data_IF_237969614306
#
_entry.id   IF_237969614306
#
_cell.length_a   1.000
_cell.length_b   1.000
_cell.length_c   1.000
_cell.angle_alpha   90.00
_cell.angle_beta   90.00
_cell.angle_gamma   90.00
#
_symmetry.space_group_name_H-M   'P 1'
#
loop_
_entity.id
_entity.type
_entity.pdbx_description
1 polymer ?
#
# COMPACT_ATOMS: atom_id res chain seq x y z
N UNK A 1 -21.29 -63.58 -32.79
CA UNK A 1 -21.57 -62.93 -31.62
C UNK A 1 -20.33 -62.85 -30.76
N UNK A 2 -19.59 -61.49 -30.58
CA UNK A 2 -18.40 -61.21 -30.10
C UNK A 2 -18.06 -58.99 -30.25
N UNK A 3 -18.98 -58.60 -30.33
CA UNK A 3 -18.74 -57.28 -30.32
C UNK A 3 -18.22 -56.46 -29.12
N UNK A 4 -17.86 -55.46 -28.75
CA UNK A 4 -17.92 -54.81 -27.62
C UNK A 4 -16.31 -55.15 -27.14
N UNK A 5 -15.09 -54.41 -27.39
CA UNK A 5 -13.97 -54.11 -27.33
C UNK A 5 -13.39 -52.58 -27.74
N UNK A 6 -13.84 -51.47 -28.15
CA UNK A 6 -13.18 -50.03 -28.92
C UNK A 6 -13.99 -49.50 -28.60
N UNK A 7 -14.65 -48.84 -27.14
CA UNK A 7 -15.47 -47.41 -27.70
C UNK A 7 -15.35 -47.25 -26.05
N UNK A 8 -14.15 -46.91 -25.70
CA UNK A 8 -14.28 -45.62 -24.15
C UNK A 8 -12.75 -44.85 -23.95
N UNK A 9 -11.95 -44.86 -25.02
CA UNK A 9 -10.88 -43.78 -25.24
C UNK A 9 -11.29 -42.36 -25.52
N UNK A 10 -12.18 -42.18 -26.37
CA UNK A 10 -12.71 -41.06 -26.80
C UNK A 10 -13.56 -39.75 -26.42
N UNK A 11 -14.38 -40.36 -25.50
CA UNK A 11 -15.26 -39.47 -24.67
C UNK A 11 -14.50 -38.99 -23.09
N UNK A 12 -13.00 -39.27 -22.94
CA UNK A 12 -12.42 -38.53 -21.95
C UNK A 12 -11.69 -37.27 -22.87
N UNK A 13 -11.12 -36.74 -23.75
CA UNK A 13 -10.93 -35.69 -24.06
C UNK A 13 -11.85 -34.79 -24.82
N UNK A 14 -12.84 -35.15 -24.48
CA UNK A 14 -13.93 -34.20 -25.22
C UNK A 14 -14.58 -33.63 -24.05
N UNK A 15 -14.31 -33.69 -22.83
CA UNK A 15 -14.83 -32.91 -21.64
C UNK A 15 -14.05 -31.99 -20.92
N UNK A 16 -12.76 -31.99 -21.02
CA UNK A 16 -11.54 -30.80 -20.62
C UNK A 16 -11.80 -29.55 -21.66
N UNK A 17 -12.48 -29.70 -22.80
CA UNK A 17 -12.55 -28.28 -23.61
C UNK A 17 -14.01 -27.73 -22.92
N UNK A 18 -14.73 -28.28 -22.22
CA UNK A 18 -16.07 -27.26 -22.04
C UNK A 18 -15.60 -26.85 -20.03
N UNK A 19 -14.33 -26.67 -19.62
CA UNK A 19 -14.39 -25.90 -18.78
C UNK A 19 -14.37 -24.44 -19.32
N UNK A 20 -14.94 -23.44 -18.54
CA UNK A 20 -15.26 -22.28 -19.19
C UNK A 20 -13.76 -21.66 -18.05
N UNK A 21 -12.39 -21.60 -19.32
CA UNK A 21 -11.35 -20.93 -18.86
C UNK A 21 -11.96 -19.18 -18.63
N UNK A 22 -12.35 -18.91 -17.98
CA UNK A 22 -13.28 -17.53 -17.24
C UNK A 22 -12.40 -17.01 -15.90
N UNK A 23 -10.81 -16.88 -16.21
CA UNK A 23 -10.09 -16.40 -15.42
C UNK A 23 -9.55 -15.16 -15.27
N UNK A 24 -10.13 -14.76 -16.56
CA UNK A 24 -9.78 -12.77 -16.93
C UNK A 24 -10.49 -12.13 -15.70
N UNK A 25 -9.42 -11.95 -14.66
CA UNK A 25 -9.70 -10.65 -13.56
C UNK A 25 -9.74 -9.77 -14.18
N UNK A 26 -11.04 -9.27 -14.47
CA UNK A 26 -11.68 -7.95 -15.11
C UNK A 26 -11.11 -6.99 -13.94
N UNK A 27 -9.96 -6.11 -14.82
CA UNK A 27 -8.96 -4.94 -14.37
C UNK A 27 -9.89 -3.88 -13.64
N UNK A 28 -11.45 -3.91 -14.24
CA UNK A 28 -12.20 -2.55 -14.05
C UNK A 28 -13.27 -2.81 -12.60
N UNK A 29 -12.52 -4.55 -12.12
CA UNK A 29 -13.19 -4.52 -10.41
C UNK A 29 -12.04 -3.38 -9.72
N UNK A 30 -10.76 -3.85 -9.74
CA UNK A 30 -10.25 -3.62 -9.05
C UNK A 30 -9.45 -1.92 -9.25
N UNK A 31 -9.78 -1.28 -9.99
CA UNK A 31 -9.63 0.11 -10.61
C UNK A 31 -11.24 0.74 -9.61
N UNK A 32 -12.20 -0.02 -9.69
CA UNK A 32 -13.50 0.71 -8.98
C UNK A 32 -12.95 0.87 -7.44
N UNK A 33 -12.50 -0.10 -6.59
CA UNK A 33 -11.66 -0.40 -5.26
C UNK A 33 -10.56 0.45 -4.97
N UNK A 34 -9.37 0.42 -5.78
CA UNK A 34 -8.25 1.35 -6.12
C UNK A 34 -7.97 2.35 -6.40
N UNK A 35 -7.93 3.62 -5.86
CA UNK A 35 -7.45 4.86 -6.32
C UNK A 35 -5.93 5.01 -6.77
N UNK A 36 -5.86 4.77 -8.08
CA UNK A 36 -4.51 4.44 -8.77
C UNK A 36 -3.68 5.94 -8.39
N UNK A 37 -4.88 7.00 -9.12
CA UNK A 37 -4.83 8.46 -9.18
C UNK A 37 -4.50 9.47 -8.42
N UNK A 38 -4.25 8.88 -7.02
CA UNK A 38 -3.96 9.49 -5.90
C UNK A 38 -2.47 8.94 -5.46
N UNK A 39 -2.21 10.32 -5.68
CA UNK A 39 -0.38 9.79 -5.16
C UNK A 39 -0.22 10.71 -3.47
N UNK A 40 0.93 10.16 -2.95
CA UNK A 40 1.36 11.15 -1.75
C UNK A 40 0.87 12.76 -2.17
N UNK A 41 0.97 13.33 -2.79
CA UNK A 41 0.90 14.72 -3.15
C UNK A 41 -0.55 15.36 -3.39
N UNK A 42 -0.84 14.41 -3.91
CA UNK A 42 -2.62 14.88 -4.01
C UNK A 42 -3.09 14.29 -2.76
N UNK A 43 -3.48 13.89 -2.01
CA UNK A 43 -3.83 13.40 -0.73
C UNK A 43 -3.06 14.15 0.47
N UNK A 44 -1.70 14.41 -0.10
CA UNK A 44 -1.28 15.79 1.33
C UNK A 44 -2.03 16.93 0.86
N UNK A 45 -2.64 17.36 -0.09
CA UNK A 45 -3.19 19.02 -0.77
C UNK A 45 -4.69 18.47 -0.18
N UNK A 46 -5.12 17.51 -0.65
CA UNK A 46 -6.84 17.21 -0.04
C UNK A 46 -6.66 17.56 1.66
N UNK A 47 -6.01 16.68 2.56
CA UNK A 47 -5.41 16.65 3.72
C UNK A 47 -5.52 18.14 4.06
N UNK A 48 -5.07 19.26 3.21
CA UNK A 48 -5.01 20.70 3.96
C UNK A 48 -6.87 21.47 3.99
N UNK A 49 -7.05 20.92 3.36
CA UNK A 49 -8.85 20.88 3.18
C UNK A 49 -9.87 20.55 4.62
N UNK A 50 -9.12 18.96 4.62
CA UNK A 50 -10.08 18.16 5.57
C UNK A 50 -9.65 18.63 7.01
N UNK A 51 -11.21 18.32 8.15
CA UNK A 51 -10.63 18.83 9.58
C UNK A 51 -9.55 18.10 9.95
N UNK A 52 -9.31 18.21 11.00
CA UNK A 52 -8.30 17.44 11.77
C UNK A 52 -9.09 16.85 12.59
N UNK A 53 -8.70 15.39 13.10
CA UNK A 53 -9.25 14.39 13.76
C UNK A 53 -9.19 13.07 12.45
N UNK A 54 -10.20 12.41 13.59
CA UNK A 54 -10.27 10.77 12.58
C UNK A 54 -11.45 11.05 11.13
N UNK A 55 -10.80 10.16 10.23
CA UNK A 55 -11.48 9.59 9.04
C UNK A 55 -11.97 8.51 8.95
N UNK A 56 -13.04 8.65 8.32
CA UNK A 56 -13.90 7.34 8.02
C UNK A 56 -13.95 7.69 6.51
N UNK A 57 -12.94 6.67 5.87
CA UNK A 57 -13.05 6.81 4.60
C UNK A 57 -12.49 5.05 4.08
N UNK A 58 -13.82 4.29 3.03
CA UNK A 58 -13.59 3.32 2.70
C UNK A 58 -12.92 2.83 1.39
N UNK A 59 -12.29 4.18 1.07
CA UNK A 59 -11.41 4.53 -0.16
C UNK A 59 -9.74 3.59 0.14
N UNK A 60 -9.30 2.98 -0.91
CA UNK A 60 -8.10 2.52 -0.89
C UNK A 60 -7.05 3.20 -1.81
N UNK A 61 -6.03 3.76 -1.41
CA UNK A 61 -4.84 4.35 -1.61
C UNK A 61 -3.74 3.23 -2.07
N UNK A 62 -3.09 3.57 -3.17
CA UNK A 62 -1.64 3.29 -3.48
C UNK A 62 -0.51 4.69 -3.37
N UNK A 63 0.66 4.23 -2.29
CA UNK A 63 0.83 5.53 -2.86
C UNK A 63 2.44 4.99 -2.45
N UNK A 64 2.72 5.96 -3.40
CA UNK A 64 4.25 5.57 -4.19
C UNK A 64 4.81 6.43 -3.59
N UNK A 65 6.35 6.53 -2.37
CA UNK A 65 7.31 7.35 -1.80
C UNK A 65 7.97 7.21 -1.35
N UNK A 66 9.12 8.24 -1.03
CA UNK A 66 10.53 7.52 0.01
C UNK A 66 10.18 7.87 1.49
N UNK A 67 11.13 7.27 2.36
CA UNK A 67 10.57 6.60 3.57
C UNK A 67 11.66 7.72 4.12
N UNK A 68 11.67 9.23 4.65
CA UNK A 68 12.24 9.88 5.38
C UNK A 68 12.71 9.67 6.85
N UNK A 69 11.40 9.14 7.62
CA UNK A 69 11.90 8.30 9.15
C UNK A 69 11.09 7.13 9.11
N UNK A 70 11.25 6.55 10.45
CA UNK A 70 10.91 5.29 10.77
C UNK A 70 10.85 5.10 12.07
N UNK A 71 9.87 5.20 12.96
CA UNK A 71 9.38 5.28 14.45
C UNK A 71 8.58 4.23 14.77
N UNK A 72 9.33 3.28 15.90
CA UNK A 72 8.86 2.97 16.62
C UNK A 72 7.73 2.73 17.92
N UNK A 73 6.81 3.16 18.34
CA UNK A 73 6.24 3.93 19.12
C UNK A 73 5.81 3.24 20.28
N UNK A 74 6.05 3.51 21.82
CA UNK A 74 5.76 2.10 22.68
C UNK A 74 3.96 2.51 23.03
N UNK A 75 3.53 1.43 23.05
CA UNK A 75 1.76 1.01 23.14
C UNK A 75 1.52 0.62 24.69
N UNK A 76 0.37 0.95 25.65
CA UNK A 76 0.64 0.72 27.08
C UNK A 76 -0.22 -1.00 26.74
N UNK A 77 -0.07 -1.65 25.63
CA UNK A 77 -0.80 -2.46 25.43
C UNK A 77 0.24 -3.69 25.50
N UNK A 78 1.92 -3.29 24.82
CA UNK A 78 2.27 -3.85 24.63
C UNK A 78 2.48 -4.20 23.10
N UNK A 79 1.61 -3.80 21.70
CA UNK A 79 1.15 -4.10 20.91
C UNK A 79 2.60 -2.95 19.98
N UNK A 80 2.68 -3.47 18.84
CA UNK A 80 3.56 -3.10 17.71
C UNK A 80 2.81 -1.96 17.17
N UNK A 81 3.43 -0.78 17.28
CA UNK A 81 2.89 0.30 16.44
C UNK A 81 4.25 1.00 15.55
N UNK A 82 4.26 1.30 14.40
CA UNK A 82 5.56 1.87 14.05
C UNK A 82 4.47 3.30 12.95
N UNK A 83 5.30 4.19 13.18
CA UNK A 83 4.91 5.29 11.94
C UNK A 83 6.30 5.82 11.03
N UNK A 84 6.05 5.51 9.84
CA UNK A 84 6.69 5.42 8.60
C UNK A 84 6.51 6.89 8.04
N UNK A 85 7.61 7.91 8.03
CA UNK A 85 7.16 9.42 6.82
C UNK A 85 7.35 8.95 5.83
N UNK A 86 6.30 8.91 5.03
CA UNK A 86 6.80 8.69 3.46
C UNK A 86 6.64 10.11 2.97
N UNK A 87 7.31 10.49 2.12
CA UNK A 87 7.46 11.72 1.48
C UNK A 87 7.45 11.38 -0.60
N UNK A 88 7.25 12.82 -1.12
CA UNK A 88 7.90 12.65 -2.43
C UNK A 88 7.89 14.29 -2.74
N UNK A 89 9.00 15.19 -3.69
CA UNK A 89 9.11 15.88 -3.77
C UNK A 89 8.38 16.29 -4.89
N UNK A 90 8.18 17.81 -5.55
CA UNK A 90 7.23 17.94 -6.39
C UNK A 90 8.20 19.43 -6.65
N UNK A 91 8.66 19.91 -7.76
CA UNK A 91 9.21 21.09 -8.13
C UNK A 91 7.71 22.11 -8.85
N UNK A 92 8.31 23.24 -8.07
CA UNK A 92 7.12 24.38 -8.06
C UNK A 92 8.29 25.37 -9.27
N UNK A 93 8.03 25.54 -10.59
CA UNK A 93 9.12 26.14 -11.33
C UNK A 93 10.39 24.93 -11.38
N UNK A 94 11.36 26.31 -11.75
CA UNK A 94 12.70 25.95 -11.48
C UNK A 94 13.54 26.11 -10.16
N UNK A 95 12.57 26.54 -8.96
CA UNK A 95 13.63 27.18 -7.71
C UNK A 95 12.88 26.39 -6.62
N UNK A 96 11.87 26.01 -6.87
CA UNK A 96 11.25 25.71 -5.26
C UNK A 96 11.20 23.89 -5.61
N UNK A 97 11.35 23.25 -4.37
CA UNK A 97 11.44 21.77 -4.30
C UNK A 97 10.11 21.79 -2.73
N UNK A 98 8.75 21.88 -3.59
CA UNK A 98 7.81 20.98 -2.25
C UNK A 98 7.70 19.77 -2.20
N UNK A 99 7.75 19.59 -0.76
CA UNK A 99 7.72 18.24 0.34
C UNK A 99 6.48 18.03 0.64
N UNK A 100 5.64 16.65 0.37
CA UNK A 100 4.90 16.90 0.20
C UNK A 100 4.59 15.02 1.03
N UNK A 101 3.94 15.18 2.26
CA UNK A 101 4.37 14.37 3.50
C UNK A 101 2.77 13.65 3.80
N UNK A 102 3.22 12.03 3.72
CA UNK A 102 2.21 11.13 4.69
C UNK A 102 2.60 9.81 5.99
N UNK A 103 2.06 10.61 6.99
CA UNK A 103 2.11 9.23 8.33
C UNK A 103 1.17 8.01 7.71
N UNK A 104 2.33 7.12 7.70
CA UNK A 104 1.67 5.85 7.76
C UNK A 104 2.08 4.82 8.68
N UNK A 105 1.13 4.48 9.28
CA UNK A 105 1.01 3.62 10.38
C UNK A 105 0.68 2.33 10.10
N UNK A 106 1.97 1.26 10.49
CA UNK A 106 2.55 -0.08 10.49
C UNK A 106 1.97 -0.44 12.03
N UNK A 107 1.08 -1.53 11.59
CA UNK A 107 0.97 -2.96 12.84
C UNK A 107 1.83 -4.05 13.08
N UNK A 108 1.17 -4.93 13.93
CA UNK A 108 2.14 -6.33 14.22
C UNK A 108 2.55 -6.67 12.53
N UNK A 109 1.24 -7.01 11.69
CA UNK A 109 1.63 -7.69 10.58
C UNK A 109 3.55 -7.36 10.31
N UNK A 110 3.71 -5.94 10.31
CA UNK A 110 5.12 -5.10 9.82
C UNK A 110 6.52 -5.27 10.61
N UNK A 111 6.23 -6.23 12.24
CA UNK A 111 7.14 -5.92 13.09
C UNK A 111 8.47 -6.17 12.41
N UNK A 112 8.66 -7.43 11.82
CA UNK A 112 9.77 -8.37 11.35
C UNK A 112 9.83 -7.39 9.92
N UNK A 113 9.77 -6.45 9.57
CA UNK A 113 10.20 -5.96 8.44
C UNK A 113 10.15 -4.05 8.53
N UNK A 114 10.18 -3.71 9.84
CA UNK A 114 10.57 -2.52 10.12
C UNK A 114 11.51 -2.33 11.16
N UNK A 115 12.98 -1.27 10.72
CA UNK A 115 13.86 -1.29 11.73
C UNK A 115 13.80 0.41 11.58
N UNK A 116 13.55 1.08 12.89
CA UNK A 116 13.90 2.26 13.26
C UNK A 116 15.42 2.63 13.84
N UNK A 117 16.47 1.53 13.32
CA UNK A 117 17.55 1.66 13.58
C UNK A 117 18.29 1.58 12.29
N UNK A 118 19.32 2.27 11.90
CA UNK A 118 20.52 2.40 10.78
C UNK A 118 20.65 1.17 10.72
N UNK A 119 20.31 0.64 9.20
CA UNK A 119 20.96 -0.71 8.52
C UNK A 119 21.96 -0.32 7.35
N UNK A 120 23.01 -0.93 7.75
CA UNK A 120 23.78 -0.44 6.57
C UNK A 120 23.71 -1.57 5.36
N UNK A 121 23.12 -2.42 5.39
CA UNK A 121 22.58 -2.87 4.50
C UNK A 121 21.64 -4.27 4.33
N UNK A 122 20.34 -2.96 4.22
CA UNK A 122 18.81 -3.82 4.12
C UNK A 122 18.58 -4.80 3.56
N UNK A 123 18.39 -5.76 4.30
CA UNK A 123 17.92 -7.04 3.56
C UNK A 123 16.93 -7.03 2.56
N UNK A 124 16.57 -7.97 1.76
CA UNK A 124 15.41 -7.99 0.98
C UNK A 124 13.93 -7.27 2.01
N UNK A 125 13.01 -6.77 1.00
CA UNK A 125 12.19 -6.53 2.27
C UNK A 125 12.14 -5.82 3.49
N UNK A 126 12.97 -5.08 3.64
CA UNK A 126 13.01 -4.64 4.93
C UNK A 126 12.97 -2.92 4.91
N UNK A 127 12.18 -2.97 5.54
CA UNK A 127 11.70 -1.14 5.65
C UNK A 127 12.57 -0.10 7.07
N UNK A 128 13.28 0.63 5.90
CA UNK A 128 14.35 1.61 6.98
C UNK A 128 14.51 3.02 6.11
N UNK A 129 14.85 3.92 6.67
CA UNK A 129 14.49 5.16 6.27
C UNK A 129 15.45 5.39 4.69
N UNK A 130 15.33 6.01 3.78
CA UNK A 130 16.66 5.65 2.62
C UNK A 130 16.05 5.13 1.70
N UNK A 131 14.67 4.45 1.84
CA UNK A 131 14.52 3.25 0.70
C UNK A 131 12.88 4.08 -0.28
N UNK A 132 12.40 3.68 -0.74
CA UNK A 132 11.33 3.66 -1.45
C UNK A 132 10.22 2.30 -1.02
N UNK A 133 9.33 2.88 -1.34
CA UNK A 133 8.33 1.94 -0.95
C UNK A 133 6.85 2.40 -1.28
N UNK A 134 5.98 0.73 -2.44
CA UNK A 134 4.64 1.14 -2.12
C UNK A 134 3.84 0.61 -0.65
N UNK A 135 3.16 1.59 -0.75
CA UNK A 135 1.99 0.98 0.52
C UNK A 135 0.71 1.23 -0.08
N UNK A 136 -0.28 0.26 0.46
CA UNK A 136 -1.63 0.39 0.55
C UNK A 136 -2.60 0.17 1.48
N UNK A 137 -2.87 1.00 1.75
CA UNK A 137 -3.89 1.19 2.73
C UNK A 137 -4.77 2.09 2.53
N UNK A 138 -5.79 3.00 3.95
CA UNK A 138 -6.59 3.58 4.21
C UNK A 138 -6.64 4.74 4.78
N UNK A 139 -6.79 6.35 4.77
CA UNK A 139 -6.47 7.68 5.83
C UNK A 139 -7.59 7.03 6.53
N UNK A 140 -6.86 6.77 8.12
CA UNK A 140 -7.69 7.17 9.18
C UNK A 140 -7.98 8.11 10.30
N UNK A 141 -7.10 9.42 9.62
CA UNK A 141 -6.66 10.64 10.17
C UNK A 141 -6.12 11.51 9.89
N UNK A 142 -6.58 12.79 10.06
CA UNK A 142 -5.86 14.19 9.74
C UNK A 142 -5.23 14.73 10.88
N UNK A 143 -3.86 14.68 10.97
CA UNK A 143 -3.08 15.14 11.76
C UNK A 143 -2.72 17.04 12.21
N UNK A 144 -2.43 17.40 12.94
CA UNK A 144 -2.25 18.99 12.78
C UNK A 144 -0.59 18.65 13.29
N UNK A 145 0.26 19.43 12.55
CA UNK A 145 1.89 19.76 13.13
C UNK A 145 2.40 20.63 13.83
N UNK A 146 3.02 20.80 14.28
CA UNK A 146 3.54 22.09 14.94
C UNK A 146 3.47 23.35 14.16
N UNK A 147 3.56 23.15 13.23
CA UNK A 147 3.81 23.81 11.90
C UNK A 147 2.47 24.50 11.10
N UNK A 148 1.12 23.89 11.82
CA UNK A 148 -0.20 24.46 11.36
C UNK A 148 -0.09 23.66 10.11
N UNK A 149 0.45 23.06 9.76
CA UNK A 149 0.09 22.02 8.26
C UNK A 149 -0.63 21.16 8.78
N UNK A 150 -1.21 20.49 8.03
CA UNK A 150 -2.36 19.01 7.80
C UNK A 150 -1.93 17.67 7.39
N UNK A 151 -1.70 16.77 7.93
CA UNK A 151 -0.87 15.75 7.51
C UNK A 151 -1.85 14.62 7.37
N UNK A 152 -2.47 13.88 6.72
CA UNK A 152 -2.93 12.48 6.17
C UNK A 152 -2.07 11.22 7.29
N UNK A 153 -2.98 10.58 7.58
CA UNK A 153 -2.17 9.67 8.47
C UNK A 153 -3.19 8.53 7.94
N UNK A 154 -2.22 7.57 7.23
CA UNK A 154 -3.21 6.10 6.54
C UNK A 154 -2.45 4.62 7.24
N UNK A 155 -3.64 3.81 7.11
CA UNK A 155 -3.13 2.43 7.81
C UNK A 155 -3.14 1.69 7.13
N UNK A 156 -1.47 1.10 7.16
CA UNK A 156 -0.98 0.29 6.30
C UNK A 156 -1.81 -1.07 6.26
N UNK A 157 -2.23 -1.59 5.16
CA UNK A 157 -2.63 -2.74 4.98
C UNK A 157 -1.88 -3.89 3.92
N UNK A 158 -0.65 -3.28 3.26
CA UNK A 158 0.48 -3.32 2.75
C UNK A 158 1.23 -2.66 2.19
N UNK A 159 2.55 -2.98 2.56
CA UNK A 159 3.63 -2.65 2.25
C UNK A 159 4.58 -3.43 1.38
N UNK A 160 5.23 -2.55 0.13
CA UNK A 160 6.00 -3.37 -0.98
C UNK A 160 7.84 -2.20 -1.21
N UNK A 161 8.61 -2.55 -0.61
CA UNK A 161 10.00 -2.39 -1.06
C UNK A 161 10.28 -2.47 -2.62
N UNK A 162 10.63 -0.89 -3.05
CA UNK A 162 11.18 -1.15 -4.40
C UNK A 162 12.35 -0.89 -4.17
N UNK A 163 13.56 -1.36 -5.01
CA UNK A 163 14.95 -1.54 -4.91
C UNK A 163 15.68 -0.73 -6.30
#
# INVERSE_FOLDING_TARGET
MRIIRMSLTIIAVLFVSLLPVHGQADGSLLDDVLNFDVTVRVLYEQAQRMPVGPVESDDWYILDGHVAAVSVLPTDDGSYLAEIELVTGSWDGLRRVNLHRVIVIATEDFEDRISARPVAQPGPGLIVAGIDILVAGRVTEIRRESTGRRVPVVRAERIRTRR
#
